data_IF_384892617632
#
_entry.id   IF_384892617632
#
_cell.length_a   1.000
_cell.length_b   1.000
_cell.length_c   1.000
_cell.angle_alpha   90.00
_cell.angle_beta   90.00
_cell.angle_gamma   90.00
#
_symmetry.space_group_name_H-M   'P 1'
#
loop_
_entity.id
_entity.type
_entity.pdbx_description
1 polymer ?
#
# COMPACT_ATOMS: atom_id res chain seq x y z
N UNK A 1 -3.21 -18.75 -10.02
CA UNK A 1 -2.73 -17.44 -10.53
C UNK A 1 -3.69 -16.70 -8.74
N UNK A 2 -5.02 -16.34 -9.01
CA UNK A 2 -5.34 -15.97 -8.09
C UNK A 2 -5.00 -16.60 -6.87
N UNK A 3 -5.51 -17.86 -6.19
CA UNK A 3 -5.07 -18.29 -4.73
C UNK A 3 -3.64 -17.85 -4.09
N UNK A 4 -2.38 -17.63 -5.49
CA UNK A 4 -1.21 -16.96 -4.84
C UNK A 4 -1.24 -15.32 -5.06
N UNK A 5 -1.98 -14.74 -5.59
CA UNK A 5 -2.16 -13.35 -4.76
C UNK A 5 -3.12 -13.52 -3.71
N UNK A 6 -4.55 -13.67 -3.85
CA UNK A 6 -4.98 -13.58 -2.65
C UNK A 6 -4.52 -14.38 -1.41
N UNK A 7 -3.78 -15.18 -1.19
CA UNK A 7 -3.11 -15.22 -0.26
C UNK A 7 -1.64 -14.34 0.56
N UNK A 8 -1.37 -13.94 -0.87
CA UNK A 8 -0.02 -12.75 -0.20
C UNK A 8 -0.70 -11.55 -0.14
N UNK A 9 -1.68 -10.96 -0.63
CA UNK A 9 -2.48 -9.98 -0.03
C UNK A 9 -3.31 -10.17 1.41
N UNK A 10 -3.65 -11.05 1.69
CA UNK A 10 -4.28 -11.79 3.27
C UNK A 10 -3.18 -11.91 3.92
N UNK A 11 -1.83 -12.03 3.70
CA UNK A 11 -0.71 -11.96 4.58
C UNK A 11 -0.41 -10.39 5.01
N UNK A 12 -0.33 -9.49 3.68
CA UNK A 12 0.09 -8.11 4.11
C UNK A 12 -0.92 -7.46 4.45
N UNK A 13 -2.33 -8.11 4.28
CA UNK A 13 -3.72 -7.08 5.02
C UNK A 13 -3.93 -7.64 7.07
N UNK A 14 -3.41 -8.61 7.13
CA UNK A 14 -3.14 -8.85 8.44
C UNK A 14 -1.77 -7.89 8.89
N UNK A 15 -1.11 -7.89 8.46
CA UNK A 15 0.31 -7.62 9.03
C UNK A 15 -0.10 -5.92 8.91
N UNK A 16 -1.01 -5.09 8.13
CA UNK A 16 -1.24 -3.87 7.92
C UNK A 16 -1.99 -3.38 9.36
N UNK A 17 -2.81 -4.64 9.46
CA UNK A 17 -3.64 -4.17 10.72
C UNK A 17 -3.11 -4.80 12.11
N UNK A 18 -1.93 -5.44 11.54
CA UNK A 18 -1.55 -5.56 13.68
C UNK A 18 -0.92 -4.05 14.52
N UNK A 19 -1.31 -4.31 15.34
CA UNK A 19 -0.67 -3.09 16.64
C UNK A 19 0.23 -2.10 16.62
N UNK A 20 1.32 -2.62 16.35
CA UNK A 20 2.80 -2.66 16.55
C UNK A 20 2.99 -2.08 15.64
N UNK A 21 2.52 -2.14 14.10
CA UNK A 21 3.22 -1.79 12.61
C UNK A 21 3.23 -0.51 13.00
N UNK A 22 5.11 -0.46 12.61
CA UNK A 22 5.50 1.20 11.98
C UNK A 22 5.09 1.27 10.94
N UNK A 23 4.92 2.73 10.72
CA UNK A 23 4.65 3.16 9.00
C UNK A 23 5.88 2.45 7.87
N UNK A 24 6.92 2.71 8.56
CA UNK A 24 8.14 2.27 7.63
C UNK A 24 7.75 1.32 6.99
N UNK A 25 7.48 -0.06 8.13
CA UNK A 25 7.41 -1.03 7.88
C UNK A 25 5.83 -1.53 6.71
N UNK A 26 4.87 -1.10 7.25
CA UNK A 26 3.57 -0.83 6.13
C UNK A 26 3.94 -0.61 4.52
N UNK A 27 4.49 0.67 4.60
CA UNK A 27 5.51 1.19 3.50
C UNK A 27 6.27 -0.32 2.38
N UNK A 28 7.19 -0.40 3.28
CA UNK A 28 7.75 -1.94 2.64
C UNK A 28 6.88 -2.58 2.46
N UNK A 29 5.77 -3.26 3.21
CA UNK A 29 4.78 -4.49 2.91
C UNK A 29 4.05 -3.99 1.75
N UNK A 30 3.56 -2.88 1.45
CA UNK A 30 2.90 -2.49 0.67
C UNK A 30 3.80 -2.68 -1.14
N UNK A 31 5.29 -2.15 -0.84
CA UNK A 31 5.83 -2.14 -2.01
C UNK A 31 6.71 -3.45 -1.93
N UNK A 32 6.83 -4.21 -1.21
CA UNK A 32 7.22 -5.77 -1.67
C UNK A 32 5.95 -6.66 -2.46
N UNK A 33 4.94 -6.08 -1.66
CA UNK A 33 3.39 -7.26 -2.32
C UNK A 33 3.34 -6.39 -4.21
N UNK A 34 3.76 -4.96 -4.50
CA UNK A 34 3.34 -4.51 -5.67
C UNK A 34 4.77 -5.11 -6.55
N UNK A 35 5.59 -5.59 -6.11
CA UNK A 35 7.13 -5.76 -6.60
C UNK A 35 6.76 -7.23 -6.99
N UNK A 36 6.21 -8.26 -6.17
CA UNK A 36 5.73 -9.87 -6.07
C UNK A 36 4.77 -9.94 -6.75
N UNK A 37 3.42 -8.90 -6.77
CA UNK A 37 2.75 -9.13 -8.07
C UNK A 37 2.81 -9.10 -9.81
N UNK A 38 3.91 -7.88 -9.43
CA UNK A 38 4.64 -7.46 -10.96
C UNK A 38 5.31 -8.77 -11.25
N UNK A 39 5.93 -9.38 -10.59
CA UNK A 39 6.33 -10.33 -10.91
C UNK A 39 5.85 -11.66 -11.09
N UNK A 40 4.68 -11.82 -11.29
CA UNK A 40 3.60 -12.55 -11.58
C UNK A 40 3.31 -12.33 -13.50
N UNK A 41 3.17 -10.96 -13.96
CA UNK A 41 2.95 -10.55 -14.96
C UNK A 41 4.03 -11.80 -16.52
N UNK A 42 5.17 -12.06 -16.04
CA UNK A 42 5.58 -12.95 -16.93
C UNK A 42 5.56 -14.44 -16.68
N UNK A 43 4.45 -14.95 -15.68
CA UNK A 43 4.25 -16.17 -14.86
C UNK A 43 3.23 -16.71 -15.73
N UNK A 44 2.42 -16.35 -17.19
CA UNK A 44 1.85 -16.92 -17.55
C UNK A 44 1.78 -17.98 -18.15
N UNK A 45 2.61 -18.82 -18.24
CA UNK A 45 3.07 -20.45 -18.72
C UNK A 45 2.96 -21.56 -17.28
N UNK A 46 3.39 -20.61 -16.56
CA UNK A 46 3.39 -21.64 -15.16
C UNK A 46 1.94 -22.03 -14.70
N UNK A 47 1.11 -20.42 -14.90
CA UNK A 47 0.03 -20.82 -14.30
C UNK A 47 -0.96 -21.45 -14.93
N UNK A 48 -0.73 -21.38 -16.75
CA UNK A 48 -1.63 -22.21 -17.85
C UNK A 48 -1.17 -24.11 -17.54
N UNK A 49 -0.23 -24.33 -17.35
CA UNK A 49 0.91 -25.66 -17.26
C UNK A 49 0.05 -25.93 -15.55
N UNK A 50 -0.15 -25.19 -14.40
CA UNK A 50 -0.36 -25.62 -13.24
C UNK A 50 -1.61 -25.92 -13.48
N UNK A 51 -2.61 -24.95 -14.12
CA UNK A 51 -4.00 -25.15 -14.20
C UNK A 51 -4.66 -26.44 -15.17
N UNK A 52 -4.08 -26.62 -16.08
CA UNK A 52 -4.07 -28.32 -17.24
C UNK A 52 -3.49 -28.94 -16.38
N UNK A 53 -2.51 -29.05 -15.01
CA UNK A 53 -2.47 -30.28 -13.89
C UNK A 53 -3.32 -30.88 -13.06
N UNK A 54 -4.55 -29.52 -12.77
CA UNK A 54 -5.77 -29.33 -11.81
C UNK A 54 -6.28 -30.43 -12.09
N UNK A 55 -7.00 -30.24 -13.33
CA UNK A 55 -7.91 -31.39 -13.75
C UNK A 55 -7.90 -31.05 -14.97
N UNK A 56 -8.48 -32.58 -15.57
CA UNK A 56 -8.01 -33.30 -16.65
C UNK A 56 -9.54 -32.04 -17.69
N UNK A 57 -10.72 -31.67 -17.11
CA UNK A 57 -11.56 -31.08 -17.52
C UNK A 57 -11.55 -29.29 -18.26
N UNK A 58 -10.17 -28.65 -17.62
CA UNK A 58 -9.46 -27.95 -18.09
C UNK A 58 -9.51 -27.63 -19.54
N UNK A 59 -9.91 -27.80 -20.52
CA UNK A 59 -10.14 -28.18 -22.07
C UNK A 59 -8.24 -27.36 -22.70
N UNK A 60 -7.45 -28.28 -23.56
CA UNK A 60 -6.66 -27.64 -24.07
C UNK A 60 -6.87 -26.43 -25.15
N UNK A 61 -8.44 -26.39 -25.43
CA UNK A 61 -8.52 -25.16 -26.57
C UNK A 61 -8.75 -24.35 -26.10
N UNK A 62 -8.28 -22.98 -26.05
CA UNK A 62 -9.27 -21.96 -25.79
C UNK A 62 -10.10 -21.56 -26.50
N UNK A 63 -11.49 -21.22 -26.05
CA UNK A 63 -13.08 -21.21 -26.68
C UNK A 63 -13.09 -20.16 -27.55
N UNK A 64 -11.94 -18.61 -27.81
CA UNK A 64 -11.78 -18.54 -29.07
C UNK A 64 -10.95 -19.23 -29.99
N UNK A 65 -10.63 -19.90 -29.78
CA UNK A 65 -9.75 -21.33 -31.50
C UNK A 65 -11.01 -22.17 -31.51
N UNK A 66 -12.37 -22.42 -30.99
CA UNK A 66 -13.00 -23.18 -31.11
C UNK A 66 -14.26 -22.24 -31.82
N UNK A 67 -14.62 -20.80 -31.19
CA UNK A 67 -15.91 -20.33 -32.49
C UNK A 67 -15.73 -19.97 -33.26
N UNK A 68 -17.24 -20.52 -33.86
CA UNK A 68 -17.18 -20.19 -35.55
C UNK A 68 -17.45 -18.43 -35.94
N UNK A 69 -16.13 -18.73 -37.01
CA UNK A 69 -15.35 -17.57 -37.34
C UNK A 69 -16.54 -16.59 -38.31
N UNK A 70 -17.06 -15.64 -38.30
CA UNK A 70 -18.25 -15.13 -38.84
C UNK A 70 -17.45 -14.60 -40.36
N UNK A 71 -17.32 -15.04 -41.67
CA UNK A 71 -17.30 -14.67 -42.72
C UNK A 71 -17.91 -13.62 -43.11
N UNK A 72 -17.20 -12.52 -43.53
CA UNK A 72 -17.65 -11.10 -43.94
C UNK A 72 -17.51 -11.21 -45.87
N UNK A 73 -18.17 -11.06 -46.66
CA UNK A 73 -17.96 -10.71 -47.87
C UNK A 73 -17.00 -9.48 -48.01
N UNK A 74 -15.66 -9.70 -48.47
CA UNK A 74 -15.01 -8.83 -48.81
C UNK A 74 -15.07 -8.48 -50.03
N UNK A 75 -15.46 -6.75 -50.69
CA UNK A 75 -15.31 -6.73 -52.40
C UNK A 75 -13.87 -6.71 -52.87
N UNK A 76 -13.71 -6.87 -54.28
CA UNK A 76 -12.96 -6.46 -54.76
C UNK A 76 -11.97 -5.44 -54.91
N UNK A 77 -11.89 -4.52 -54.39
CA UNK A 77 -11.20 -3.09 -54.32
C UNK A 77 -10.56 -3.30 -52.65
N UNK A 78 -10.97 -4.44 -51.28
CA UNK A 78 -10.37 -4.51 -50.14
C UNK A 78 -8.93 -5.26 -50.23
N UNK A 79 -7.98 -3.99 -50.48
CA UNK A 79 -6.77 -5.01 -49.64
C UNK A 79 -6.71 -5.86 -48.10
N UNK A 80 -6.69 -6.77 -48.68
CA UNK A 80 -7.22 -7.69 -47.92
C UNK A 80 -5.34 -8.06 -47.06
N UNK A 81 -4.89 -6.75 -46.09
CA UNK A 81 -4.60 -6.99 -45.02
C UNK A 81 -4.78 -8.16 -44.40
N UNK A 82 -3.79 -9.36 -44.10
CA UNK A 82 -4.70 -10.53 -43.23
C UNK A 82 -4.20 -9.72 -41.75
N UNK A 83 -5.84 -9.95 -41.21
CA UNK A 83 -6.14 -9.94 -39.89
C UNK A 83 -5.19 -10.70 -39.38
N UNK A 84 -4.43 -9.99 -38.70
CA UNK A 84 -3.33 -10.52 -37.68
C UNK A 84 -4.30 -11.28 -36.61
N UNK A 85 -4.36 -12.59 -36.33
CA UNK A 85 -5.78 -13.23 -35.53
C UNK A 85 -4.65 -14.04 -34.62
N UNK A 86 -4.35 -13.29 -33.35
CA UNK A 86 -3.96 -13.74 -32.16
C UNK A 86 -4.78 -15.00 -31.93
N UNK A 87 -4.04 -16.19 -31.73
CA UNK A 87 -4.42 -17.30 -31.09
C UNK A 87 -5.41 -16.99 -29.61
N UNK A 88 -6.40 -17.89 -29.28
CA UNK A 88 -6.90 -17.86 -28.43
C UNK A 88 -6.69 -17.55 -26.67
N UNK A 89 -5.11 -18.45 -27.18
CA UNK A 89 -3.78 -18.40 -26.08
C UNK A 89 -3.47 -17.14 -25.73
N UNK A 90 -3.07 -16.26 -27.00
CA UNK A 90 -2.25 -14.84 -26.99
C UNK A 90 -3.47 -13.93 -26.79
N UNK A 91 -4.71 -14.37 -26.92
CA UNK A 91 -5.74 -13.42 -26.61
C UNK A 91 -6.21 -13.43 -25.24
N UNK A 92 -6.38 -14.57 -24.58
CA UNK A 92 -6.62 -14.64 -22.87
C UNK A 92 -5.49 -14.20 -22.41
N UNK A 93 -3.87 -14.16 -22.76
CA UNK A 93 -2.68 -13.97 -22.21
C UNK A 93 -2.95 -12.50 -21.94
N UNK A 94 -2.62 -11.31 -23.00
CA UNK A 94 -3.24 -9.88 -23.39
C UNK A 94 -4.23 -9.33 -23.17
N UNK A 95 -5.40 -9.91 -23.32
CA UNK A 95 -6.53 -9.63 -22.90
C UNK A 95 -7.51 -9.36 -21.86
N UNK A 96 -6.55 -10.45 -20.64
CA UNK A 96 -7.22 -11.14 -19.11
C UNK A 96 -6.15 -11.25 -18.76
N UNK A 97 -5.10 -11.97 -18.40
CA UNK A 97 -3.95 -12.03 -17.17
C UNK A 97 -3.30 -10.95 -17.73
N UNK A 98 -2.57 -10.37 -18.83
CA UNK A 98 -1.67 -8.91 -18.06
C UNK A 98 -2.65 -8.40 -17.79
N UNK A 99 -4.27 -7.70 -18.58
CA UNK A 99 -4.66 -6.97 -17.55
C UNK A 99 -5.20 -7.16 -16.34
N UNK A 100 -5.20 -8.37 -15.58
CA UNK A 100 -5.40 -8.53 -14.32
C UNK A 100 -4.56 -8.04 -13.33
N UNK A 101 -3.05 -8.18 -14.19
CA UNK A 101 -1.91 -8.26 -12.93
C UNK A 101 -1.54 -6.64 -13.66
N UNK A 102 -1.66 -5.99 -14.28
CA UNK A 102 -1.82 -4.44 -14.53
C UNK A 102 -1.89 -3.93 -13.50
N UNK A 103 -3.29 -4.52 -13.58
CA UNK A 103 -4.76 -3.22 -12.94
C UNK A 103 -4.67 -3.47 -11.35
N UNK A 104 -4.07 -4.97 -11.06
CA UNK A 104 -3.54 -5.15 -9.42
C UNK A 104 -2.57 -4.14 -9.14
N UNK A 105 -1.33 -4.08 -9.69
CA UNK A 105 0.04 -3.40 -10.01
C UNK A 105 -0.40 -1.94 -9.63
N UNK A 106 -1.49 -1.36 -10.44
CA UNK A 106 -1.91 0.02 -10.55
C UNK A 106 -2.53 0.44 -9.17
N UNK A 107 -3.14 -0.81 -8.72
CA UNK A 107 -4.14 -0.17 -7.32
C UNK A 107 -3.16 0.06 -6.19
N UNK A 108 -1.86 -1.49 -6.04
CA UNK A 108 -0.90 -1.59 -5.39
C UNK A 108 -0.01 -0.44 -4.73
N UNK A 109 0.05 0.10 -6.38
CA UNK A 109 0.93 1.69 -6.66
C UNK A 109 0.43 2.65 -6.03
N UNK A 110 -1.18 2.87 -6.43
CA UNK A 110 -1.98 4.17 -5.46
C UNK A 110 -1.16 4.09 -4.44
N UNK A 111 -1.66 2.54 -3.68
CA UNK A 111 -1.82 2.28 -2.38
C UNK A 111 -0.31 2.81 -1.61
N UNK A 112 0.33 2.09 -2.36
CA UNK A 112 1.85 2.34 -1.83
C UNK A 112 2.69 4.05 -1.56
N UNK A 113 1.78 4.42 -3.08
CA UNK A 113 2.23 6.18 -2.86
C UNK A 113 1.51 6.74 -1.61
N UNK A 114 -0.16 6.56 -1.38
CA UNK A 114 -0.82 7.05 -0.56
C UNK A 114 -0.02 6.95 1.04
N UNK A 115 0.78 5.57 1.33
CA UNK A 115 1.30 4.72 2.20
C UNK A 115 2.55 5.71 2.47
N UNK A 116 3.03 6.22 1.39
CA UNK A 116 4.50 6.81 1.07
C UNK A 116 4.54 8.45 1.84
N UNK A 117 3.48 8.94 0.71
CA UNK A 117 3.44 10.21 1.21
C UNK A 117 3.17 10.63 2.30
N UNK A 118 2.58 9.46 3.39
CA UNK A 118 2.11 10.08 5.14
C UNK A 118 3.69 9.46 5.71
N UNK A 119 4.16 8.55 5.15
CA UNK A 119 5.51 7.89 5.77
C UNK A 119 6.65 9.01 5.83
N UNK A 120 6.86 9.92 4.70
CA UNK A 120 7.78 11.00 4.16
C UNK A 120 7.37 12.43 5.14
N UNK A 121 5.85 12.61 5.26
CA UNK A 121 5.64 13.47 5.97
C UNK A 121 5.40 13.42 7.47
N UNK A 122 5.00 12.15 8.17
CA UNK A 122 4.78 11.52 9.41
C UNK A 122 5.71 10.85 10.09
N UNK A 123 6.71 10.14 9.12
CA UNK A 123 7.36 8.67 9.58
C UNK A 123 8.54 9.50 10.41
N UNK A 124 8.96 10.66 10.63
CA UNK A 124 9.99 10.82 11.58
C UNK A 124 8.99 10.54 13.32
N UNK A 125 8.04 10.90 13.70
CA UNK A 125 7.09 10.79 14.71
C UNK A 125 7.38 9.35 15.14
N UNK A 126 7.76 8.53 14.36
CA UNK A 126 7.67 7.02 14.77
C UNK A 126 8.96 7.05 15.17
N UNK A 127 10.16 7.49 15.36
CA UNK A 127 11.80 7.81 15.20
C UNK A 127 11.98 8.80 16.05
N UNK A 128 11.65 9.19 16.74
CA UNK A 128 11.86 10.68 17.45
C UNK A 128 13.31 9.87 18.25
N UNK A 129 13.29 8.72 18.93
CA UNK A 129 14.36 8.38 19.72
C UNK A 129 15.75 8.16 19.09
N UNK A 130 15.21 8.07 17.45
CA UNK A 130 16.60 7.64 16.73
C UNK A 130 17.22 8.61 15.35
N UNK A 131 16.33 9.56 15.07
CA UNK A 131 16.69 10.69 14.39
C UNK A 131 17.50 11.63 15.08
N UNK A 132 18.54 11.93 13.94
CA UNK A 132 18.93 13.43 14.08
C UNK A 132 18.79 14.64 14.76
N UNK A 133 19.24 15.35 15.91
CA UNK A 133 18.58 16.34 15.84
C UNK A 133 18.15 17.70 14.43
N UNK A 134 19.34 17.09 13.75
CA UNK A 134 19.15 18.46 12.32
C UNK A 134 18.13 17.87 11.26
N UNK A 135 18.13 15.92 11.34
CA UNK A 135 16.97 15.53 10.25
C UNK A 135 15.40 15.84 11.03
N UNK A 136 15.32 15.90 12.25
CA UNK A 136 14.61 15.82 13.19
C UNK A 136 14.11 17.53 12.65
N UNK A 137 14.75 19.09 12.92
CA UNK A 137 14.36 19.93 12.13
C UNK A 137 13.68 19.97 10.88
N UNK A 138 14.36 19.78 9.95
CA UNK A 138 14.24 19.41 8.78
C UNK A 138 12.85 18.77 8.29
N UNK A 139 12.85 17.64 8.85
CA UNK A 139 11.50 17.55 8.93
C UNK A 139 10.37 17.81 9.59
N UNK A 140 10.22 18.29 10.79
CA UNK A 140 9.19 18.97 10.92
C UNK A 140 9.07 20.31 10.55
N UNK A 141 10.28 21.56 9.96
CA UNK A 141 9.92 22.25 8.82
C UNK A 141 8.87 21.96 8.07
N UNK A 142 9.34 21.04 7.39
CA UNK A 142 8.54 20.55 5.82
C UNK A 142 7.01 20.25 6.40
N UNK A 143 6.55 19.22 8.02
CA UNK A 143 5.34 19.03 8.11
C UNK A 143 4.78 20.53 8.69
N UNK A 144 5.39 21.68 9.44
CA UNK A 144 4.92 23.02 9.37
C UNK A 144 4.56 23.41 8.40
N UNK A 145 5.17 23.40 7.29
CA UNK A 145 4.81 24.12 6.42
C UNK A 145 3.74 23.36 5.45
N UNK A 146 3.46 22.32 5.45
CA UNK A 146 2.46 21.50 4.92
C UNK A 146 1.19 21.97 5.52
N UNK A 147 1.04 22.22 6.72
CA UNK A 147 0.43 22.15 8.03
C UNK A 147 0.28 23.61 8.62
N UNK A 148 0.80 24.45 7.95
CA UNK A 148 0.51 25.78 8.50
C UNK A 148 -0.53 26.69 9.38
N UNK A 149 -1.53 25.98 8.95
CA UNK A 149 -2.87 26.17 9.48
C UNK A 149 -2.72 25.56 11.09
N UNK A 150 -2.16 24.62 11.59
CA UNK A 150 -2.29 23.70 12.16
C UNK A 150 -1.00 23.89 13.52
N UNK A 151 0.15 23.83 12.97
CA UNK A 151 1.23 24.01 13.02
C UNK A 151 2.06 25.72 13.34
N UNK A 152 2.74 25.96 14.45
CA UNK A 152 3.29 26.96 14.75
C UNK A 152 4.89 27.00 14.66
N UNK A 153 5.62 28.38 13.83
CA UNK A 153 6.78 28.13 13.74
C UNK A 153 7.74 27.31 14.57
N UNK A 154 7.39 27.81 15.64
CA UNK A 154 8.02 27.20 16.87
C UNK A 154 7.73 25.04 17.25
N UNK A 155 6.93 24.84 16.75
CA UNK A 155 7.21 23.23 16.36
C UNK A 155 8.62 22.90 16.01
N UNK A 156 9.20 23.51 15.42
CA UNK A 156 10.42 23.17 15.14
C UNK A 156 11.59 22.69 16.28
N UNK A 157 11.79 23.59 16.96
CA UNK A 157 12.75 23.26 18.28
C UNK A 157 12.00 22.66 19.46
N UNK A 158 10.55 22.79 19.26
CA UNK A 158 9.45 22.03 20.09
C UNK A 158 10.03 20.76 20.15
N UNK A 159 9.88 20.14 19.04
CA UNK A 159 10.16 18.78 18.19
C UNK A 159 11.08 18.23 18.84
N UNK A 160 12.25 19.29 18.57
CA UNK A 160 13.83 18.68 19.27
C UNK A 160 13.50 18.59 20.65
N UNK A 161 13.19 19.60 21.61
CA UNK A 161 12.98 19.33 22.99
C UNK A 161 12.53 18.29 23.40
N UNK A 162 11.11 18.23 22.62
CA UNK A 162 10.13 16.93 23.00
C UNK A 162 11.22 15.20 22.89
N UNK A 163 12.02 15.49 21.78
CA UNK A 163 13.01 14.36 21.46
C UNK A 163 13.96 14.47 22.73
N UNK A 164 14.66 14.92 23.28
CA UNK A 164 15.14 14.62 24.38
C UNK A 164 14.97 14.37 25.39
N UNK A 165 13.49 15.14 25.54
CA UNK A 165 12.47 14.35 26.37
C UNK A 165 12.11 12.74 26.40
N UNK A 166 11.77 12.29 25.64
CA UNK A 166 11.77 11.18 25.24
C UNK A 166 12.83 9.92 25.33
N UNK A 167 13.96 10.49 24.67
CA UNK A 167 15.58 9.94 25.28
C UNK A 167 15.45 9.79 26.88
N UNK A 168 15.57 10.88 27.50
CA UNK A 168 15.70 11.04 28.94
C UNK A 168 14.84 10.08 29.74
N UNK A 169 13.64 10.01 29.75
CA UNK A 169 12.59 8.91 30.11
C UNK A 169 12.68 7.82 29.68
N UNK A 170 13.73 7.09 29.39
CA UNK A 170 13.88 5.93 28.85
C UNK A 170 12.29 5.63 28.10
N UNK A 171 11.50 6.39 27.50
CA UNK A 171 10.61 6.56 26.98
C UNK A 171 11.08 5.76 25.12
N UNK A 172 12.58 5.69 24.99
CA UNK A 172 13.12 4.89 23.76
C UNK A 172 12.33 3.59 22.87
N UNK A 173 11.63 3.57 21.95
CA UNK A 173 10.95 2.60 21.69
C UNK A 173 9.76 2.78 21.50
N UNK A 174 8.99 3.93 22.68
CA UNK A 174 7.39 3.86 22.43
C UNK A 174 6.90 4.69 21.02
N UNK A 175 5.49 4.12 20.59
CA UNK A 175 5.12 4.70 19.68
C UNK A 175 4.48 5.81 19.64
N UNK A 176 4.51 6.63 18.38
CA UNK A 176 3.43 7.78 18.22
C UNK A 176 2.10 7.57 19.09
N UNK A 177 1.77 6.38 19.31
CA UNK A 177 0.57 6.59 19.87
C UNK A 177 0.88 6.35 21.60
N UNK A 178 2.37 5.63 21.72
CA UNK A 178 2.00 5.14 23.77
C UNK A 178 2.77 6.55 23.94
N UNK A 179 3.50 7.63 22.94
CA UNK A 179 3.87 8.94 23.52
C UNK A 179 2.19 9.39 23.55
N UNK A 180 1.18 9.88 23.07
CA UNK A 180 0.26 10.34 23.05
C UNK A 180 -0.49 9.97 24.45
N UNK A 181 -0.30 8.39 24.83
CA UNK A 181 -0.98 8.12 25.47
C UNK A 181 -0.74 8.66 26.94
N UNK A 182 0.56 8.46 27.23
CA UNK A 182 1.56 8.29 28.66
C UNK A 182 1.34 10.04 28.67
N UNK A 183 1.29 11.07 28.03
CA UNK A 183 1.19 12.34 28.25
C UNK A 183 0.22 13.24 28.09
N UNK A 184 -1.26 12.76 27.89
CA UNK A 184 -2.25 13.19 27.92
C UNK A 184 -2.65 14.12 28.48
N UNK A 185 -1.72 13.87 30.22
CA UNK A 185 -2.20 15.43 30.96
C UNK A 185 -1.17 16.67 30.94
N UNK A 186 0.03 16.42 30.25
CA UNK A 186 1.33 17.36 29.97
C UNK A 186 1.44 17.36 28.67
N UNK A 187 1.39 17.10 27.82
CA UNK A 187 1.60 17.47 26.71
C UNK A 187 1.26 18.84 26.27
N UNK A 188 -0.40 18.85 25.85
CA UNK A 188 -0.89 19.96 25.59
C UNK A 188 -0.44 21.04 26.21
N UNK A 189 0.05 21.05 27.09
CA UNK A 189 0.80 22.22 28.03
C UNK A 189 2.16 22.31 27.90
N UNK A 190 3.08 21.55 27.73
CA UNK A 190 4.22 21.97 27.70
C UNK A 190 4.85 21.93 26.07
N UNK A 191 3.96 21.18 25.13
CA UNK A 191 4.27 20.48 24.36
C UNK A 191 3.24 20.78 23.19
N UNK A 192 2.69 21.55 22.86
CA UNK A 192 1.07 21.57 22.20
C UNK A 192 1.19 21.29 20.43
N UNK A 193 2.17 22.01 19.86
CA UNK A 193 2.05 21.89 18.37
C UNK A 193 2.44 20.16 18.15
N UNK A 194 3.60 19.38 19.25
CA UNK A 194 3.71 18.52 18.97
C UNK A 194 2.45 17.38 19.29
N UNK A 195 1.62 17.86 20.55
CA UNK A 195 0.16 17.27 20.63
C UNK A 195 -0.41 16.97 19.23
N UNK A 196 -0.73 18.22 18.81
CA UNK A 196 -1.22 18.51 17.52
C UNK A 196 -0.92 17.77 16.02
N UNK A 197 0.49 17.86 15.85
CA UNK A 197 1.22 16.91 15.01
C UNK A 197 0.69 15.32 15.21
N UNK A 198 1.10 15.02 16.85
CA UNK A 198 0.45 13.37 16.79
C UNK A 198 -0.79 13.12 16.68
N UNK A 199 -1.79 14.63 16.51
CA UNK A 199 -3.29 14.03 16.51
C UNK A 199 -3.66 14.01 15.25
N UNK A 200 -2.69 14.83 14.41
CA UNK A 200 -3.05 14.97 13.16
C UNK A 200 -2.76 13.14 12.49
N UNK A 201 -1.54 12.70 12.88
CA UNK A 201 -0.95 11.60 12.43
C UNK A 201 -1.53 10.70 12.78
N UNK A 202 -2.51 10.49 14.12
CA UNK A 202 -3.16 9.46 14.40
C UNK A 202 -4.52 9.48 13.92
N UNK A 203 -5.42 10.73 13.51
CA UNK A 203 -6.02 10.65 12.65
C UNK A 203 -6.61 10.33 11.23
N UNK A 204 -5.48 9.86 10.45
CA UNK A 204 -5.24 9.74 9.04
C UNK A 204 -5.47 8.28 8.94
N UNK A 205 -6.26 7.78 7.84
CA UNK A 205 -7.18 6.59 7.37
C UNK A 205 -5.83 5.36 7.54
N UNK A 206 -4.71 6.08 7.30
CA UNK A 206 -3.55 4.93 6.92
C UNK A 206 -3.00 4.38 8.61
N UNK A 207 -2.98 5.22 9.42
CA UNK A 207 -2.94 4.93 11.09
C UNK A 207 -3.97 4.85 11.87
N UNK A 208 -4.99 4.97 11.23
CA UNK A 208 -6.18 4.73 11.84
C UNK A 208 -7.40 3.22 11.17
N UNK A 209 -6.28 2.22 10.61
CA UNK A 209 -6.55 0.80 10.45
C UNK A 209 -6.91 0.13 11.41
N UNK A 210 -6.58 0.42 12.73
CA UNK A 210 -7.13 0.49 14.10
C UNK A 210 -8.55 0.46 14.54
N UNK A 211 -9.29 1.39 14.23
CA UNK A 211 -10.76 1.47 14.11
C UNK A 211 -11.07 0.17 13.45
N UNK A 212 -10.75 0.35 12.32
CA UNK A 212 -11.65 -0.92 11.49
C UNK A 212 -11.89 -2.23 11.49
N UNK A 213 -11.04 -3.00 12.53
CA UNK A 213 -10.75 -3.95 13.15
C UNK A 213 -11.76 -4.41 14.17
N UNK A 214 -11.58 -3.20 15.10
CA UNK A 214 -12.64 -3.24 16.00
C UNK A 214 -14.27 -3.43 15.53
N UNK A 215 -14.31 -2.72 14.05
CA UNK A 215 -15.50 -2.51 13.76
C UNK A 215 -16.28 -3.74 13.43
N UNK A 216 -15.00 -4.58 12.71
CA UNK A 216 -15.45 -5.91 12.10
C UNK A 216 -15.71 -7.10 12.45
N UNK A 217 -14.67 -7.08 14.20
CA UNK A 217 -15.42 -8.06 15.37
C UNK A 217 -16.73 -8.35 15.84
N UNK A 218 -17.36 -6.94 15.55
CA UNK A 218 -18.59 -6.87 16.29
C UNK A 218 -19.77 -7.37 15.53
N UNK A 219 -19.60 -8.53 14.65
CA UNK A 219 -20.56 -8.90 13.73
C UNK A 219 -21.21 -10.06 14.39
N UNK A 220 -22.40 -10.37 15.03
CA UNK A 220 -22.37 -11.70 14.77
C UNK A 220 -23.14 -12.41 13.92
N UNK A 221 -22.99 -13.80 13.30
CA UNK A 221 -23.83 -14.63 12.71
C UNK A 221 -24.07 -15.27 13.55
#
# INVERSE_FOLDING_TARGET
MWNAILQRFQGVSAALQAVELDLCNAVDLVRSLREYVAGLRDQFDNFETAAKNMSPTVSEEYRADTQRKRKRKSQADDSSEPECKLSGRSRFRTSVFIRVIDRLVSELDRRYQSYNDVCENFGFLNRFHSISPQDLRSAARSLQQKYSSDLEEEFVEEAVHFRELVQNEKLSGMSAVELQNVKKGKLHTVFPNTDIALRLFLTLPVTNARAESVHSQNWPW
#
